data_IF_682307764120
#
_entry.id   IF_682307764120
#
_cell.length_a   1.000
_cell.length_b   1.000
_cell.length_c   1.000
_cell.angle_alpha   90.00
_cell.angle_beta   90.00
_cell.angle_gamma   90.00
#
_symmetry.space_group_name_H-M   'P 1'
#
loop_
_entity.id
_entity.type
_entity.pdbx_description
1 polymer ?
#
# COMPACT_ATOMS: atom_id res chain seq x y z
N UNK A 1 -18.63 20.69 14.46
CA UNK A 1 -18.61 19.43 14.19
C UNK A 1 -17.44 18.59 14.32
N UNK A 2 -16.40 18.11 15.18
CA UNK A 2 -15.38 16.70 15.39
C UNK A 2 -15.46 15.88 14.90
N UNK A 3 -15.69 15.20 13.97
CA UNK A 3 -15.56 14.11 13.05
C UNK A 3 -14.25 13.22 13.54
N UNK A 4 -14.41 12.62 14.76
CA UNK A 4 -13.27 11.94 15.73
C UNK A 4 -12.80 11.32 13.98
N UNK A 5 -11.21 11.09 13.59
CA UNK A 5 -11.03 10.63 13.07
C UNK A 5 -10.58 9.10 13.24
N UNK A 6 -11.29 8.02 12.87
CA UNK A 6 -10.67 6.80 13.32
C UNK A 6 -9.67 6.49 12.54
N UNK A 7 -8.53 6.19 13.65
CA UNK A 7 -7.02 5.90 13.02
C UNK A 7 -7.22 4.36 13.42
N UNK A 8 -6.65 3.16 12.87
CA UNK A 8 -6.63 1.50 12.62
C UNK A 8 -5.06 1.35 12.10
N UNK A 9 -4.48 0.81 12.91
CA UNK A 9 -3.17 -0.37 12.41
C UNK A 9 -3.10 -1.69 12.04
N UNK A 10 -3.01 -2.05 10.87
CA UNK A 10 -3.09 -3.46 10.24
C UNK A 10 -1.92 -4.08 9.87
N UNK A 11 -1.12 -5.13 10.29
CA UNK A 11 -0.18 -5.94 9.87
C UNK A 11 -0.56 -6.28 8.60
N UNK A 12 0.33 -6.62 7.19
CA UNK A 12 0.52 -7.25 6.04
C UNK A 12 1.72 -7.26 5.77
N UNK A 13 1.90 -7.45 4.24
CA UNK A 13 2.91 -7.49 3.22
C UNK A 13 3.25 -6.59 1.78
N UNK A 14 4.60 -6.49 1.94
CA UNK A 14 4.82 -5.31 1.36
C UNK A 14 5.20 -6.07 0.06
N UNK A 15 4.63 -5.87 -1.31
CA UNK A 15 4.39 -6.47 -2.48
C UNK A 15 5.09 -5.67 -3.45
N UNK A 16 5.94 -4.56 -3.42
CA UNK A 16 6.50 -3.63 -4.67
C UNK A 16 7.59 -4.90 -5.33
N UNK A 17 8.02 -5.93 -4.65
CA UNK A 17 8.93 -6.80 -5.13
C UNK A 17 8.34 -8.37 -4.26
N UNK A 18 9.16 -9.33 -4.70
CA UNK A 18 9.27 -10.73 -4.41
C UNK A 18 9.41 -10.81 -3.25
N UNK A 19 10.46 -9.95 -2.58
CA UNK A 19 10.93 -10.31 -1.03
C UNK A 19 9.83 -10.58 0.00
N UNK A 20 8.42 -9.47 0.12
CA UNK A 20 7.24 -10.05 0.87
C UNK A 20 7.69 -9.67 2.14
N UNK A 21 8.06 -8.17 2.67
CA UNK A 21 8.98 -7.76 3.62
C UNK A 21 7.02 -7.72 4.64
N UNK A 22 7.53 -7.61 5.65
CA UNK A 22 6.48 -7.26 6.80
C UNK A 22 6.17 -6.08 7.34
N UNK A 23 4.88 -5.14 6.91
CA UNK A 23 4.68 -4.14 7.21
C UNK A 23 3.63 -3.69 8.05
N UNK A 24 3.51 -2.33 8.29
CA UNK A 24 2.26 -2.26 9.00
C UNK A 24 1.48 -1.11 8.43
N UNK A 25 0.46 -0.56 7.94
CA UNK A 25 -0.17 0.09 7.65
C UNK A 25 -1.22 0.54 8.89
N UNK A 26 -0.79 2.23 8.38
CA UNK A 26 -1.78 3.17 9.67
C UNK A 26 -2.81 3.94 8.24
N UNK A 27 -4.27 3.46 8.94
CA UNK A 27 -5.15 4.17 8.32
C UNK A 27 -6.07 4.95 8.89
N UNK A 28 -6.39 5.95 8.53
CA UNK A 28 -7.62 7.00 8.79
C UNK A 28 -8.47 7.05 7.91
N UNK A 29 -9.70 6.80 8.71
CA UNK A 29 -10.90 7.20 7.81
C UNK A 29 -10.81 6.03 6.33
N UNK A 30 -10.69 4.75 6.42
CA UNK A 30 -10.65 3.84 5.45
C UNK A 30 -9.72 4.52 4.68
N UNK A 31 -8.69 5.55 4.64
CA UNK A 31 -7.60 5.85 3.90
C UNK A 31 -6.31 5.14 4.34
N UNK A 32 -4.95 4.42 3.85
CA UNK A 32 -4.05 4.42 4.33
C UNK A 32 -3.30 5.77 4.21
N UNK A 33 -2.58 6.28 5.04
CA UNK A 33 -1.87 7.47 5.24
C UNK A 33 -0.12 7.32 5.75
N UNK A 34 0.11 5.99 6.26
CA UNK A 34 1.53 5.79 6.40
C UNK A 34 1.44 4.25 6.23
N UNK A 35 3.14 3.73 5.40
CA UNK A 35 3.67 2.56 6.13
C UNK A 35 4.72 2.59 6.61
N UNK A 36 4.98 1.86 7.37
CA UNK A 36 5.88 1.14 8.39
C UNK A 36 6.55 -0.10 8.59
N UNK A 37 7.83 -0.11 8.55
CA UNK A 37 7.98 -2.03 8.92
C UNK A 37 8.12 -2.57 10.50
N UNK A 38 7.58 -3.51 9.60
CA UNK A 38 6.67 -4.55 11.21
C UNK A 38 8.11 -5.24 11.84
N UNK A 39 8.85 -4.35 13.22
CA UNK A 39 9.81 -4.89 13.82
C UNK A 39 9.65 -6.59 13.92
N UNK A 40 8.54 -6.81 14.15
CA UNK A 40 8.59 -8.50 14.88
C UNK A 40 8.47 -9.77 13.45
N UNK A 41 8.65 -8.69 12.37
CA UNK A 41 8.48 -9.40 10.83
C UNK A 41 10.06 -10.56 10.98
N UNK A 42 9.90 -11.52 10.92
CA UNK A 42 11.17 -12.44 10.41
C UNK A 42 11.90 -12.34 9.09
N UNK A 43 11.06 -11.87 8.00
CA UNK A 43 12.21 -11.20 6.82
C UNK A 43 12.70 -10.03 6.87
N UNK A 44 12.13 -9.39 7.54
CA UNK A 44 12.53 -7.55 6.90
C UNK A 44 13.20 -7.38 8.49
N UNK A 45 12.48 -7.77 9.77
CA UNK A 45 13.49 -7.45 11.40
C UNK A 45 12.99 -6.04 11.03
N UNK A 46 12.35 -5.81 10.66
CA UNK A 46 11.80 -3.62 10.82
C UNK A 46 12.90 -3.12 9.98
N UNK A 47 13.23 -3.72 9.07
CA UNK A 47 13.53 -3.03 8.12
C UNK A 47 12.63 -2.79 6.74
N UNK A 48 12.91 -1.95 5.64
CA UNK A 48 12.33 -1.56 4.55
C UNK A 48 12.80 -0.55 3.69
N UNK A 49 13.09 -0.94 2.66
CA UNK A 49 13.45 -0.70 1.05
C UNK A 49 12.50 0.78 0.86
N UNK A 50 13.09 1.77 0.42
CA UNK A 50 12.46 3.22 -0.81
C UNK A 50 11.27 2.85 -1.29
N UNK A 51 11.15 1.69 -2.10
CA UNK A 51 10.34 1.39 -2.88
C UNK A 51 8.89 0.77 -1.74
N UNK A 52 9.35 0.08 -0.93
CA UNK A 52 8.16 -0.30 0.01
C UNK A 52 7.44 1.23 0.60
N UNK A 53 8.18 2.09 0.97
CA UNK A 53 7.94 3.38 1.64
C UNK A 53 7.06 4.11 0.45
N UNK A 54 7.84 4.27 -0.43
CA UNK A 54 6.89 4.92 -1.89
C UNK A 54 5.72 4.16 -2.49
N UNK A 55 5.15 2.97 -1.75
CA UNK A 55 4.31 1.98 -2.38
C UNK A 55 2.50 3.35 -2.09
N UNK A 56 2.44 3.71 -1.53
CA UNK A 56 1.49 4.67 -1.71
C UNK A 56 1.36 5.40 -2.99
N UNK A 57 2.05 6.15 -3.56
CA UNK A 57 1.97 6.71 -4.86
C UNK A 57 1.26 5.69 -5.70
N UNK A 58 2.00 4.44 -5.81
CA UNK A 58 0.90 3.56 -6.84
C UNK A 58 -0.54 3.38 -5.91
N UNK A 59 -0.48 3.13 -4.81
CA UNK A 59 -1.98 2.96 -4.85
C UNK A 59 -2.77 4.08 -4.86
N UNK A 60 -2.29 5.50 -4.75
CA UNK A 60 -2.96 6.33 -5.18
C UNK A 60 -2.79 7.57 -6.69
N UNK A 61 -1.65 6.51 -7.01
CA UNK A 61 -1.40 7.32 -8.66
C UNK A 61 -2.61 8.10 -9.23
N UNK A 62 -2.94 9.10 -9.86
CA UNK A 62 -4.09 9.24 -10.69
C UNK A 62 -4.58 8.58 -11.53
N UNK A 63 -3.72 8.19 -12.38
CA UNK A 63 -3.89 7.14 -13.59
C UNK A 63 -4.04 5.69 -13.48
N UNK A 64 -4.39 5.32 -11.80
CA UNK A 64 -4.91 4.25 -11.54
C UNK A 64 -5.94 3.34 -12.10
N UNK A 65 -6.01 1.88 -12.72
CA UNK A 65 -7.26 1.74 -13.38
C UNK A 65 -7.90 1.18 -12.28
N UNK A 66 -9.24 1.83 -12.36
CA UNK A 66 -10.65 1.65 -11.21
C UNK A 66 -11.36 0.80 -11.89
N UNK A 67 -11.26 0.32 -13.62
CA UNK A 67 -12.82 -0.36 -13.96
C UNK A 67 -11.48 -1.56 -14.84
N UNK A 68 -12.44 -2.48 -15.43
CA UNK A 68 -11.87 -3.25 -16.47
C UNK A 68 -11.98 -2.85 -17.95
N UNK A 69 -11.33 -2.82 -18.77
CA UNK A 69 -10.91 -2.07 -19.75
C UNK A 69 -10.85 -2.76 -21.09
N UNK A 70 -11.59 -2.73 -22.44
CA UNK A 70 -11.92 -3.53 -23.71
C UNK A 70 -10.95 -3.10 -24.58
N UNK A 71 -10.35 -3.64 -25.20
CA UNK A 71 -9.38 -3.22 -26.35
C UNK A 71 -10.90 -2.50 -27.74
N UNK A 72 -10.71 -1.48 -28.49
CA UNK A 72 -11.65 -1.06 -29.85
C UNK A 72 -10.60 -1.62 -30.86
N UNK A 73 -11.30 -2.16 -32.25
CA UNK A 73 -10.19 -2.39 -33.01
C UNK A 73 -9.57 -3.55 -33.59
N UNK A 74 -8.95 -3.90 -34.67
CA UNK A 74 -8.50 -5.03 -35.04
C UNK A 74 -7.48 -5.26 -33.98
N UNK A 75 -6.57 -6.09 -33.78
CA UNK A 75 -5.24 -6.58 -33.53
C UNK A 75 -4.07 -6.19 -34.16
N UNK A 76 -3.30 -5.48 -34.30
CA UNK A 76 -1.84 -5.69 -34.93
C UNK A 76 -2.11 -5.23 -36.44
#
# INVERSE_FOLDING_TARGET
>A
MNKLNKTEKIKTTCRSCHGGCGVILTLENNKVVKIQPDQDSPLNQGRICPKGLAALEILYHPDRLRYPMKRLGKRG
#
